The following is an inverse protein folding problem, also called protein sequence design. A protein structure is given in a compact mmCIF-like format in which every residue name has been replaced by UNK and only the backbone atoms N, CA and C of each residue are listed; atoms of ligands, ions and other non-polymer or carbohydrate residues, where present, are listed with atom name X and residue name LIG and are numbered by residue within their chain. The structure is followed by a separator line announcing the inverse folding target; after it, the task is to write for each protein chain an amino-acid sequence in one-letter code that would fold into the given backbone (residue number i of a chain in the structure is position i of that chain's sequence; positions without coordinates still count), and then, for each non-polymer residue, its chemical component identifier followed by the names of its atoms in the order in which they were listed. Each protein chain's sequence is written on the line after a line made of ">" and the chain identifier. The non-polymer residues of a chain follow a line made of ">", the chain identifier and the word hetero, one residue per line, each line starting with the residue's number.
data_IF_980432356612
#
_entry.id   IF_980432356612
#
_cell.length_a   1.000
_cell.length_b   1.000
_cell.length_c   1.000
_cell.angle_alpha   90.00
_cell.angle_beta   90.00
_cell.angle_gamma   90.00
#
_symmetry.space_group_name_H-M   'P 1'
#
loop_
_entity.id
_entity.type
_entity.pdbx_description
1 polymer ?
#
# COMPACT_ATOMS: atom_id res chain seq x y z
N UNK A 1 9.51 24.75 18.52
CA UNK A 1 8.83 24.03 17.30
C UNK A 1 7.54 23.08 17.99
N UNK A 2 6.52 23.88 16.82
CA UNK A 2 5.01 23.22 17.50
C UNK A 2 5.13 22.07 16.82
N UNK A 3 4.89 20.53 17.32
CA UNK A 3 4.58 19.77 16.35
C UNK A 3 3.33 19.27 16.16
N UNK A 4 2.63 20.32 15.30
CA UNK A 4 1.08 19.90 15.11
C UNK A 4 0.65 18.56 15.00
N UNK A 5 0.22 17.79 16.09
CA UNK A 5 -0.36 16.70 15.85
C UNK A 5 -1.48 16.24 15.01
N UNK A 6 -1.41 15.76 14.10
CA UNK A 6 -2.62 15.51 13.19
C UNK A 6 -3.42 14.58 13.50
N UNK A 7 -4.33 14.27 14.37
CA UNK A 7 -5.39 13.48 14.80
C UNK A 7 -5.86 13.26 13.51
N UNK A 8 -6.02 12.10 12.97
CA UNK A 8 -6.81 11.97 11.45
C UNK A 8 -7.90 11.02 12.15
N UNK A 9 -9.29 11.71 12.88
CA UNK A 9 -10.17 11.30 12.98
C UNK A 9 -10.84 10.35 11.78
N UNK A 10 -10.78 9.22 11.81
CA UNK A 10 -11.22 8.29 10.65
C UNK A 10 -13.05 7.75 10.89
N UNK A 11 -13.66 9.04 10.71
CA UNK A 11 -15.00 8.83 10.70
C UNK A 11 -15.38 7.50 9.71
N UNK A 12 -15.69 5.79 10.29
CA UNK A 12 -16.07 4.74 9.91
C UNK A 12 -17.31 4.89 10.18
N UNK A 13 -18.23 5.76 9.41
CA UNK A 13 -19.41 5.23 9.44
C UNK A 13 -20.47 6.06 7.58
N UNK A 14 -19.71 5.41 6.98
CA UNK A 14 -21.09 5.26 5.65
C UNK A 14 -21.17 3.47 5.70
N UNK A 15 -22.49 3.34 5.88
CA UNK A 15 -23.53 2.17 6.36
C UNK A 15 -22.99 1.77 5.10
N UNK A 16 -23.04 0.24 5.10
CA UNK A 16 -22.47 -0.76 4.09
C UNK A 16 -23.62 -0.49 2.79
N UNK A 17 -23.26 0.12 1.94
CA UNK A 17 -24.23 0.28 0.56
C UNK A 17 -24.55 -1.09 0.51
N UNK A 18 -25.62 -1.40 0.30
CA UNK A 18 -25.70 -3.26 0.16
C UNK A 18 -24.90 -4.08 -0.56
N UNK A 19 -24.26 -4.86 -0.28
CA UNK A 19 -23.23 -5.19 -1.30
C UNK A 19 -24.49 -6.44 -1.69
N UNK A 20 -24.23 -5.91 -3.10
CA UNK A 20 -25.00 -6.79 -4.11
C UNK A 20 -23.89 -7.89 -4.85
N UNK A 21 -24.81 -9.21 -4.65
CA UNK A 21 -24.27 -10.30 -4.68
C UNK A 21 -23.45 -10.71 -5.81
N UNK A 22 -22.90 -9.91 -7.08
CA UNK A 22 -22.96 -9.59 -8.28
C UNK A 22 -21.43 -9.51 -8.75
N UNK A 23 -20.74 -10.03 -8.01
CA UNK A 23 -19.69 -10.17 -9.15
C UNK A 23 -18.41 -11.32 -8.21
N UNK A 24 -18.49 -12.53 -8.38
CA UNK A 24 -17.14 -14.09 -7.77
C UNK A 24 -16.30 -13.60 -8.44
N UNK A 25 -15.65 -12.26 -8.46
CA UNK A 25 -14.52 -12.25 -8.80
C UNK A 25 -13.07 -12.47 -7.76
N UNK A 26 -13.66 -13.68 -6.82
CA UNK A 26 -12.50 -14.19 -5.46
C UNK A 26 -11.39 -14.46 -6.17
N UNK A 27 -10.24 -13.92 -7.00
CA UNK A 27 -9.24 -13.89 -7.54
C UNK A 27 -8.06 -13.53 -6.63
N UNK A 28 -7.35 -14.25 -6.55
CA UNK A 28 -5.96 -13.71 -6.02
C UNK A 28 -5.26 -12.77 -6.61
N UNK A 29 -4.14 -12.06 -6.43
CA UNK A 29 -3.69 -11.27 -7.31
C UNK A 29 -1.65 -11.25 -6.96
N UNK A 30 -1.07 -10.98 -8.30
CA UNK A 30 0.06 -10.63 -8.26
C UNK A 30 0.67 -9.37 -8.65
N UNK A 31 0.91 -8.88 -7.87
CA UNK A 31 1.17 -7.25 -8.25
C UNK A 31 2.61 -6.97 -8.64
N UNK A 32 2.89 -6.34 -9.53
CA UNK A 32 4.76 -5.75 -9.90
C UNK A 32 4.41 -4.51 -9.59
N UNK A 33 5.27 -3.76 -9.58
CA UNK A 33 5.47 -2.66 -8.82
C UNK A 33 6.71 -1.69 -9.56
N UNK A 34 6.52 -0.40 -9.85
CA UNK A 34 7.87 0.47 -9.63
C UNK A 34 7.39 1.56 -9.22
N UNK A 35 8.40 2.42 -8.76
CA UNK A 35 7.64 3.68 -8.20
C UNK A 35 8.89 4.72 -7.81
N UNK A 36 9.00 5.62 -7.17
CA UNK A 36 9.91 6.60 -6.38
C UNK A 36 9.52 6.17 -5.05
N UNK A 37 10.86 6.40 -4.08
CA UNK A 37 11.12 6.81 -2.78
C UNK A 37 11.56 8.16 -2.12
N UNK A 38 11.45 8.52 -1.16
CA UNK A 38 11.89 9.85 -0.58
C UNK A 38 11.06 10.84 -1.17
N UNK A 39 9.65 10.83 -2.12
CA UNK A 39 9.11 11.82 -3.01
C UNK A 39 9.14 12.99 -2.22
N UNK A 40 9.26 14.15 -2.89
CA UNK A 40 9.58 16.04 -2.36
C UNK A 40 10.96 15.72 -1.41
N UNK A 41 11.61 15.21 -1.18
CA UNK A 41 13.28 14.96 -0.69
C UNK A 41 14.27 15.42 -1.88
N UNK A 42 15.43 15.69 -1.57
CA UNK A 42 16.85 15.68 -2.26
C UNK A 42 17.18 14.69 -2.47
N UNK A 43 16.78 13.05 -1.67
CA UNK A 43 17.24 12.06 -1.39
C UNK A 43 16.27 11.01 -2.71
N UNK A 44 15.60 11.75 -3.34
CA UNK A 44 14.37 10.99 -4.06
C UNK A 44 15.37 9.82 -5.42
N UNK A 45 14.66 8.64 -5.30
CA UNK A 45 15.26 7.37 -5.74
C UNK A 45 14.25 6.76 -6.01
N UNK A 46 14.14 5.32 -7.10
CA UNK A 46 13.55 4.61 -7.67
C UNK A 46 13.30 3.22 -6.80
N UNK A 47 12.23 2.99 -6.17
CA UNK A 47 11.84 1.44 -5.85
C UNK A 47 11.10 0.67 -6.89
N UNK A 48 11.19 -0.87 -6.52
CA UNK A 48 10.16 -1.75 -7.07
C UNK A 48 10.25 -2.61 -6.58
N UNK A 49 9.05 -3.89 -6.90
CA UNK A 49 8.74 -4.82 -6.24
C UNK A 49 7.44 -5.69 -6.73
N UNK A 50 6.99 -6.42 -5.63
CA UNK A 50 6.01 -7.33 -5.85
C UNK A 50 4.94 -7.42 -4.63
N UNK A 51 3.67 -7.76 -4.95
CA UNK A 51 2.57 -7.90 -4.22
C UNK A 51 2.04 -8.80 -4.30
N UNK A 52 1.45 -9.72 -3.19
CA UNK A 52 0.79 -10.78 -3.21
C UNK A 52 -0.36 -10.38 -2.58
N UNK A 53 -1.72 -10.44 -3.12
CA UNK A 53 -2.98 -10.30 -2.82
C UNK A 53 -4.14 -11.71 -2.56
N UNK A 54 -4.21 -11.89 -1.45
CA UNK A 54 -5.44 -12.89 -1.12
C UNK A 54 -6.81 -12.78 -1.78
N UNK A 55 -7.26 -13.89 -2.54
CA UNK A 55 -8.25 -13.92 -3.39
C UNK A 55 -9.52 -13.26 -1.55
N UNK A 56 -9.21 -14.46 -0.48
CA UNK A 56 -9.51 -13.96 0.73
C UNK A 56 -10.06 -12.45 0.73
N UNK A 57 -11.28 -12.45 1.47
CA UNK A 57 -11.57 -10.73 1.95
C UNK A 57 -12.29 -11.33 3.58
N UNK A 58 -11.55 -10.41 4.27
CA UNK A 58 -11.79 -11.12 6.10
C UNK A 58 -12.38 -10.32 6.06
N UNK A 59 -13.70 -10.16 7.75
CA UNK A 59 -14.30 -9.51 8.13
C UNK A 59 -15.73 -9.13 7.23
N UNK A 60 -16.64 -8.19 7.91
CA UNK A 60 -17.76 -7.53 7.41
C UNK A 60 -16.97 -6.21 7.12
N UNK A 61 -15.65 -5.51 6.65
CA UNK A 61 -15.38 -4.53 6.10
C UNK A 61 -14.60 -5.02 4.85
N UNK A 62 -14.62 -6.16 4.46
CA UNK A 62 -13.80 -6.62 3.29
C UNK A 62 -12.58 -6.35 3.20
N UNK A 63 -11.59 -6.67 4.19
CA UNK A 63 -10.48 -6.41 4.34
C UNK A 63 -9.43 -7.41 3.71
N UNK A 64 -9.10 -6.85 2.49
CA UNK A 64 -7.92 -8.15 1.68
C UNK A 64 -6.69 -8.58 2.37
N UNK A 65 -6.08 -9.59 2.61
CA UNK A 65 -4.71 -9.60 3.61
C UNK A 65 -3.71 -9.37 2.41
N UNK A 66 -2.51 -8.70 2.61
CA UNK A 66 -1.91 -9.15 1.20
C UNK A 66 -0.21 -9.07 1.82
N UNK A 67 1.10 -9.32 0.90
CA UNK A 67 2.69 -9.54 1.59
C UNK A 67 2.80 -9.16 0.07
N UNK A 68 4.17 -8.05 0.61
CA UNK A 68 5.03 -7.90 -0.76
C UNK A 68 6.49 -7.74 0.00
N UNK A 69 7.19 -7.56 -0.99
CA UNK A 69 8.57 -6.91 -0.70
C UNK A 69 9.11 -5.93 -1.66
N UNK A 70 9.43 -4.85 -1.11
CA UNK A 70 10.18 -3.78 -1.93
C UNK A 70 11.36 -3.74 -1.45
N UNK A 71 12.38 -2.86 -3.23
CA UNK A 71 13.59 -3.03 -2.95
C UNK A 71 14.14 -1.45 -3.34
N UNK A 72 14.49 -0.69 -3.14
CA UNK A 72 15.20 0.79 -3.65
C UNK A 72 16.14 0.42 -4.47
N UNK A 73 16.42 0.80 -5.63
CA UNK A 73 17.70 1.18 -6.20
C UNK A 73 19.03 0.74 -5.50
N UNK A 74 19.38 1.91 -4.51
CA UNK A 74 20.68 1.32 -3.73
C UNK A 74 20.56 0.23 -2.37
N UNK A 75 19.59 -0.62 -3.11
CA UNK A 75 19.10 -2.03 -2.14
C UNK A 75 18.99 -1.80 -0.59
N UNK A 76 18.14 -0.95 -0.41
CA UNK A 76 17.28 -1.20 1.01
C UNK A 76 16.28 -2.00 0.66
N UNK A 77 15.54 -2.66 1.70
CA UNK A 77 14.46 -3.65 0.95
C UNK A 77 14.06 -3.28 2.76
N UNK A 78 12.04 -3.94 2.16
CA UNK A 78 11.42 -4.03 2.57
C UNK A 78 10.33 -5.38 2.40
N UNK A 79 10.01 -6.27 3.47
CA UNK A 79 9.65 -6.99 3.41
C UNK A 79 8.00 -7.06 4.18
N UNK A 80 7.16 -6.78 3.96
CA UNK A 80 5.73 -6.61 4.49
C UNK A 80 4.03 -7.31 4.95
N UNK A 81 3.91 -7.58 5.50
CA UNK A 81 2.05 -8.21 5.12
C UNK A 81 1.46 -7.34 5.99
N UNK A 82 0.07 -6.97 5.40
CA UNK A 82 -1.11 -6.77 6.29
C UNK A 82 -2.46 -6.78 5.41
N UNK A 83 -3.41 -5.69 5.43
CA UNK A 83 -4.39 -5.72 5.45
C UNK A 83 -4.26 -4.61 3.94
N UNK A 84 -5.55 -4.31 3.33
CA UNK A 84 -6.17 -3.45 2.53
C UNK A 84 -7.57 -3.53 2.22
N UNK A 85 -8.05 -2.65 2.14
CA UNK A 85 -9.79 -2.25 1.40
C UNK A 85 -9.56 -1.84 0.04
N UNK A 86 -10.21 -2.20 -1.21
CA UNK A 86 -10.37 -1.84 -2.49
C UNK A 86 -11.88 -1.40 -2.43
N UNK A 87 -12.62 -0.61 -2.49
CA UNK A 87 -13.80 -0.30 -3.14
C UNK A 87 -13.74 0.62 -4.58
N UNK A 88 -14.67 -0.63 -5.13
CA UNK A 88 -15.10 -0.14 -6.72
C UNK A 88 -15.97 1.25 -6.74
N UNK A 89 -15.46 1.87 -7.67
CA UNK A 89 -16.83 3.17 -7.85
C UNK A 89 -18.16 2.68 -8.61
N UNK A 90 -17.55 1.67 -9.16
CA UNK A 90 -18.70 1.21 -10.18
C UNK A 90 -19.44 -0.12 -9.60
N UNK A 91 -20.67 -0.66 -10.03
CA UNK A 91 -21.30 -1.66 -9.31
C UNK A 91 -20.85 -2.68 -9.92
N UNK A 92 -20.55 -3.03 -11.24
CA UNK A 92 -20.11 -3.70 -12.24
C UNK A 92 -18.54 -4.64 -11.75
N UNK A 93 -17.83 -3.46 -10.59
CA UNK A 93 -16.42 -4.15 -10.14
C UNK A 93 -15.69 -3.47 -11.60
N UNK A 94 -15.82 -3.06 -12.53
CA UNK A 94 -14.56 -2.67 -13.42
C UNK A 94 -14.49 -0.84 -13.34
N UNK A 95 -13.57 -0.37 -14.39
CA UNK A 95 -13.05 0.96 -13.95
C UNK A 95 -12.43 1.31 -12.28
N UNK A 96 -12.56 2.53 -11.89
CA UNK A 96 -11.81 3.41 -10.50
C UNK A 96 -11.97 2.14 -10.10
N UNK A 97 -12.07 2.47 -8.78
CA UNK A 97 -11.63 2.05 -7.06
C UNK A 97 -10.64 2.83 -6.12
N UNK A 98 -10.89 3.07 -5.39
CA UNK A 98 -10.13 3.22 -4.24
C UNK A 98 -9.28 2.41 -3.01
N UNK A 99 -8.22 2.20 -3.05
CA UNK A 99 -7.61 1.46 -1.93
C UNK A 99 -6.98 2.19 -0.96
N UNK A 100 -7.36 1.54 0.10
CA UNK A 100 -6.68 2.03 1.57
C UNK A 100 -5.98 0.82 2.05
N UNK A 101 -4.71 0.98 2.61
CA UNK A 101 -3.96 -0.05 2.87
C UNK A 101 -3.14 0.01 4.49
N UNK A 102 -3.11 -0.87 5.00
CA UNK A 102 -1.99 -0.66 6.34
C UNK A 102 -0.92 -1.85 6.41
N UNK A 103 0.29 -2.17 6.38
CA UNK A 103 0.99 -3.19 6.19
C UNK A 103 2.31 -2.93 7.59
N UNK A 104 2.13 -4.04 8.60
CA UNK A 104 3.89 -3.69 9.04
C UNK A 104 4.81 -4.50 8.23
N UNK A 105 5.68 -4.29 8.62
CA UNK A 105 7.41 -4.59 7.78
C UNK A 105 8.23 -4.84 8.73
N UNK A 106 9.19 -5.60 7.89
CA UNK A 106 10.94 -5.57 8.39
C UNK A 106 11.52 -4.70 7.56
N UNK A 107 12.32 -3.48 7.36
CA UNK A 107 12.83 -2.72 6.60
C UNK A 107 14.28 -3.03 7.32
N UNK A 108 15.52 -3.29 6.13
CA UNK A 108 16.97 -3.30 6.15
C UNK A 108 17.43 -2.46 5.36
N UNK A 109 17.75 -1.25 5.74
CA UNK A 109 18.78 -0.59 5.14
C UNK A 109 20.01 -1.07 4.35
N UNK A 110 20.21 -0.85 3.06
CA UNK A 110 20.91 -1.15 2.20
C UNK A 110 22.59 -0.86 1.62
N UNK A 111 21.99 0.79 2.21
CA UNK A 111 23.06 1.93 1.92
C UNK A 111 23.29 3.08 2.49
N UNK A 112 24.13 3.63 2.40
CA UNK A 112 24.57 5.62 2.80
C UNK A 112 23.51 6.32 1.99
N UNK A 113 23.13 5.88 0.77
CA UNK A 113 22.35 6.46 -0.49
C UNK A 113 20.40 6.43 -0.34
N UNK A 114 20.11 5.90 0.86
CA UNK A 114 18.69 5.41 1.01
C UNK A 114 18.61 5.91 2.51
N UNK A 115 17.48 6.45 2.85
CA UNK A 115 17.00 7.18 3.95
C UNK A 115 17.11 5.73 5.18
N UNK A 116 17.73 6.42 6.11
CA UNK A 116 18.60 5.35 7.54
C UNK A 116 16.69 5.56 8.12
N UNK A 117 15.49 4.55 7.97
CA UNK A 117 14.64 4.96 9.06
C UNK A 117 14.67 4.15 10.27
N UNK A 118 15.95 4.27 11.00
CA UNK A 118 16.44 4.53 12.46
C UNK A 118 16.28 2.92 12.98
N UNK A 119 14.85 1.83 12.64
CA UNK A 119 14.09 1.09 13.22
C UNK A 119 14.37 0.28 12.28
N UNK A 120 13.76 -1.26 12.43
CA UNK A 120 13.93 -2.76 11.72
C UNK A 120 12.69 -2.32 11.90
N UNK A 121 11.98 -2.60 12.24
CA UNK A 121 10.32 -2.63 12.40
C UNK A 121 9.60 -1.27 11.72
N UNK A 122 8.63 -0.98 10.49
CA UNK A 122 8.50 -0.12 9.86
C UNK A 122 6.98 -0.33 9.36
N UNK A 123 6.02 0.48 9.42
CA UNK A 123 4.45 0.40 9.45
C UNK A 123 4.15 1.34 8.30
N UNK A 124 3.34 0.66 6.96
CA UNK A 124 3.55 0.99 5.58
C UNK A 124 2.07 1.78 5.45
N UNK A 125 1.68 2.75 5.65
CA UNK A 125 0.11 3.26 5.22
C UNK A 125 0.20 3.50 3.62
N UNK A 126 -1.03 3.16 3.30
CA UNK A 126 -1.26 3.54 1.94
C UNK A 126 -2.52 3.73 1.37
N UNK A 127 -2.47 5.36 0.26
CA UNK A 127 -3.89 5.08 -0.66
C UNK A 127 -3.71 4.86 -1.81
N UNK A 128 -4.77 4.64 -2.75
CA UNK A 128 -4.17 4.29 -4.12
C UNK A 128 -5.43 4.27 -4.67
N UNK A 129 -5.68 4.69 -5.97
CA UNK A 129 -6.76 4.92 -7.48
C UNK A 129 -5.89 3.42 -8.02
N UNK A 130 -7.12 2.05 -7.88
CA UNK A 130 -6.76 1.45 -9.08
C UNK A 130 -8.28 1.20 -9.65
N UNK A 131 -7.53 0.95 -11.03
CA UNK A 131 -8.78 0.78 -12.52
C UNK A 131 -8.52 -0.84 -12.95
N UNK A 132 -9.96 -1.43 -12.43
CA UNK A 132 -10.31 -3.24 -13.52
C UNK A 132 -10.22 -2.69 -14.81
N UNK A 133 -9.43 -3.57 -15.13
CA UNK A 133 -9.83 -3.94 -16.79
C UNK A 133 -10.75 -5.10 -17.17
N UNK A 134 -11.48 -4.95 -17.86
CA UNK A 134 -12.33 -5.88 -18.87
C UNK A 134 -11.98 -7.40 -18.80
N UNK A 135 -10.56 -7.98 -18.64
CA UNK A 135 -9.59 -8.99 -18.62
C UNK A 135 -9.61 -9.22 -17.10
N UNK A 136 -9.67 -8.46 -15.95
CA UNK A 136 -9.37 -8.40 -14.32
C UNK A 136 -8.25 -8.39 -14.02
N UNK A 137 -7.25 -7.90 -15.21
CA UNK A 137 -6.22 -7.21 -14.90
C UNK A 137 -6.33 -6.21 -13.93
N UNK A 138 -5.55 -5.27 -13.32
CA UNK A 138 -5.71 -4.15 -12.56
C UNK A 138 -4.13 -3.18 -12.94
N UNK A 139 -4.70 -1.63 -13.05
CA UNK A 139 -3.56 -0.94 -13.16
C UNK A 139 -3.80 -0.13 -11.84
N UNK A 140 -3.05 0.55 -11.18
CA UNK A 140 -3.40 1.45 -10.15
C UNK A 140 -1.78 2.46 -9.65
N UNK A 141 -2.43 3.97 -8.88
CA UNK A 141 -1.49 4.58 -8.25
C UNK A 141 -1.73 5.12 -6.97
N UNK A 142 -0.50 4.79 -6.32
CA UNK A 142 -0.51 4.43 -5.37
C UNK A 142 0.61 5.67 -4.02
N UNK A 143 -0.42 6.31 -3.30
CA UNK A 143 1.00 6.90 -2.45
C UNK A 143 1.07 6.36 -1.37
N UNK A 144 2.33 6.16 -0.92
CA UNK A 144 2.34 5.43 0.72
C UNK A 144 3.57 6.19 1.88
N UNK A 145 3.32 6.30 2.78
CA UNK A 145 3.83 6.52 4.11
C UNK A 145 4.64 5.11 4.77
N UNK A 146 5.77 5.18 5.08
CA UNK A 146 6.86 4.04 5.66
C UNK A 146 7.32 4.94 6.98
N UNK A 147 7.09 4.44 8.41
CA UNK A 147 7.72 5.26 9.81
C UNK A 147 7.74 4.19 10.50
N UNK A 148 8.22 4.42 11.61
CA UNK A 148 8.58 3.11 12.74
C UNK A 148 7.50 3.99 13.62
N UNK A 149 6.61 5.02 13.70
CA UNK A 149 6.00 5.26 14.63
C UNK A 149 6.94 5.69 15.68
N UNK A 150 7.78 6.49 15.64
CA UNK A 150 8.74 6.85 16.78
C UNK A 150 9.30 5.51 18.48
N UNK A 151 8.98 3.99 17.63
CA UNK A 151 9.65 3.41 18.40
C UNK A 151 10.86 3.48 19.06
N UNK A 152 11.62 4.09 17.80
CA UNK A 152 13.42 4.28 17.93
C UNK A 152 13.52 5.95 17.98
N UNK A 153 14.53 6.41 18.38
CA UNK A 153 14.98 7.66 18.91
C UNK A 153 14.92 8.21 17.47
N UNK A 154 15.28 8.10 16.37
CA UNK A 154 14.86 8.31 14.93
C UNK A 154 13.98 7.42 14.16
N UNK A 155 12.88 8.94 13.26
CA UNK A 155 11.65 8.79 12.83
C UNK A 155 11.70 9.58 12.00
N UNK A 156 13.16 9.72 10.63
CA UNK A 156 12.84 10.61 9.44
C UNK A 156 11.69 9.99 8.42
N UNK A 157 10.90 8.85 8.51
CA UNK A 157 10.03 8.38 7.32
C UNK A 157 10.25 8.79 6.21
N UNK A 158 9.60 7.60 5.27
CA UNK A 158 9.72 8.20 3.71
C UNK A 158 8.33 8.00 2.94
N UNK A 159 8.81 8.69 1.47
CA UNK A 159 7.26 9.01 1.08
C UNK A 159 7.28 8.50 0.18
N UNK A 160 5.90 7.56 -0.83
CA UNK A 160 6.29 6.84 -1.97
C UNK A 160 5.35 6.88 -3.12
N UNK A 161 5.66 7.24 -4.27
CA UNK A 161 4.81 7.04 -5.34
C UNK A 161 4.72 5.94 -6.16
N UNK A 162 3.71 5.41 -6.34
CA UNK A 162 4.63 3.72 -7.27
C UNK A 162 2.91 3.67 -8.09
N UNK A 163 3.23 3.19 -9.01
CA UNK A 163 2.59 2.39 -10.17
C UNK A 163 2.82 1.22 -10.19
N UNK A 164 1.23 0.39 -10.24
CA UNK A 164 1.08 -0.85 -9.81
C UNK A 164 0.73 -1.80 -11.08
N UNK A 165 1.17 -2.85 -11.24
CA UNK A 165 0.05 -3.67 -12.52
C UNK A 165 -0.34 -5.15 -11.95
N UNK A 166 -1.39 -5.40 -11.51
CA UNK A 166 -1.89 -6.62 -10.99
C UNK A 166 -2.49 -7.61 -11.96
N UNK A 167 -1.45 -9.13 -12.00
CA UNK A 167 -2.54 -10.30 -12.79
C UNK A 167 -3.40 -10.73 -11.58
N UNK A 168 -4.48 -11.17 -11.91
CA UNK A 168 -5.21 -12.39 -11.41
C UNK A 168 -4.70 -13.66 -11.80
N UNK A 169 -5.16 -14.76 -10.99
CA UNK A 169 -4.51 -16.16 -11.31
C UNK A 169 -5.61 -17.23 -10.05
#
# INVERSE_FOLDING_TARGET
>A
MRVLALLLTLTLLADPVQADTANDRTAAYLRIFIGQVDVGRDEADSQYGLEWQSAERWSRFELTPYVGLLRTRHASHMLYAGVQRRTAIRQDGLGPALLVGFAPGLYHHGGNSDTDLGFPLQFKSSVGIDYEFPDSTRMGLHFSHISNASLADDNPGTELLTLKYGLNF
#
